data_IF_032556466985
#
_entry.id   IF_032556466985
#
_cell.length_a   1.000
_cell.length_b   1.000
_cell.length_c   1.000
_cell.angle_alpha   90.00
_cell.angle_beta   90.00
_cell.angle_gamma   90.00
#
_symmetry.space_group_name_H-M   'P 1'
#
loop_
_entity.id
_entity.type
_entity.pdbx_description
1 polymer ?
#
# COMPACT_ATOMS: atom_id res chain seq x y z
N UNK A 1 24.48 19.54 11.87
CA UNK A 1 23.77 18.27 11.02
C UNK A 1 23.72 16.69 12.50
N UNK A 2 22.37 16.37 12.53
CA UNK A 2 22.19 15.40 13.36
C UNK A 2 21.88 14.02 12.42
N UNK A 3 22.78 13.27 12.86
CA UNK A 3 22.76 12.07 12.26
C UNK A 3 22.65 11.14 13.28
N UNK A 4 21.74 9.57 13.24
CA UNK A 4 21.32 8.97 13.87
C UNK A 4 21.57 7.92 13.60
N UNK A 5 21.21 6.52 14.55
CA UNK A 5 21.78 4.96 14.11
C UNK A 5 19.93 4.50 13.23
N UNK A 6 20.10 3.65 13.13
CA UNK A 6 18.98 2.93 12.13
C UNK A 6 17.32 3.29 13.13
N UNK A 7 18.04 2.69 14.14
CA UNK A 7 16.65 1.98 15.19
C UNK A 7 16.14 3.43 15.39
N UNK A 8 16.89 4.90 16.08
CA UNK A 8 16.09 5.90 15.84
C UNK A 8 15.34 6.46 15.07
N UNK A 9 16.19 6.25 13.83
CA UNK A 9 15.53 6.38 12.41
C UNK A 9 13.83 5.97 12.30
N UNK A 10 13.79 4.46 12.82
CA UNK A 10 12.59 3.82 12.57
C UNK A 10 11.98 4.21 13.69
N UNK A 11 12.40 4.35 14.45
CA UNK A 11 11.44 5.16 15.91
C UNK A 11 10.64 5.69 15.74
N UNK A 12 11.36 7.26 15.28
CA UNK A 12 10.84 8.48 14.82
C UNK A 12 9.58 8.57 13.68
N UNK A 13 10.27 7.69 12.70
CA UNK A 13 9.21 7.77 11.51
C UNK A 13 7.95 6.32 11.95
N UNK A 14 8.08 5.68 13.33
CA UNK A 14 7.40 4.86 13.41
C UNK A 14 6.84 3.90 12.50
N UNK A 15 8.11 3.34 12.21
CA UNK A 15 8.30 2.04 11.25
C UNK A 15 9.16 1.10 12.18
N UNK A 16 9.40 -0.27 11.50
CA UNK A 16 10.36 -1.29 12.14
C UNK A 16 11.45 -1.14 11.31
N UNK A 17 12.84 -1.45 11.39
CA UNK A 17 13.70 -1.31 11.21
C UNK A 17 13.78 -2.03 10.02
N UNK A 18 13.30 -2.97 10.13
CA UNK A 18 13.10 -4.25 8.78
C UNK A 18 12.37 -3.28 7.83
N UNK A 19 11.88 -2.58 8.00
CA UNK A 19 10.96 -1.82 7.25
C UNK A 19 11.96 -0.33 6.42
N UNK A 20 12.66 0.00 7.42
CA UNK A 20 13.79 1.06 7.04
C UNK A 20 14.59 0.09 5.76
N UNK A 21 14.97 -1.02 6.23
CA UNK A 21 16.02 -1.50 5.50
C UNK A 21 15.54 -2.18 3.66
N UNK A 22 14.19 -2.58 4.12
CA UNK A 22 13.36 -2.83 3.12
C UNK A 22 13.59 -1.56 1.73
N UNK A 23 12.97 -0.62 2.20
CA UNK A 23 13.10 1.17 1.33
C UNK A 23 13.91 1.21 0.72
N UNK A 24 15.94 1.06 1.89
CA UNK A 24 16.08 1.56 1.12
C UNK A 24 17.06 0.26 -0.08
N UNK A 25 16.73 -1.22 0.28
CA UNK A 25 16.58 -2.09 -0.93
C UNK A 25 16.23 -1.65 -2.13
N UNK A 26 14.82 -1.06 -2.07
CA UNK A 26 13.67 -0.57 -3.32
C UNK A 26 13.92 0.85 -3.78
N UNK A 27 15.39 1.43 -3.09
CA UNK A 27 15.61 2.47 -3.88
C UNK A 27 15.14 3.44 -3.46
N UNK A 28 14.20 3.41 -2.57
CA UNK A 28 13.63 4.96 -2.01
C UNK A 28 14.15 5.33 -1.00
N UNK A 29 14.53 5.06 -0.10
CA UNK A 29 15.92 5.50 0.85
C UNK A 29 16.97 5.76 0.59
N UNK A 30 18.00 6.61 0.81
CA UNK A 30 19.21 6.48 0.13
C UNK A 30 20.23 5.60 1.35
N UNK A 31 20.94 4.71 1.08
CA UNK A 31 21.85 4.46 1.65
C UNK A 31 22.37 5.40 2.80
N UNK A 32 22.84 4.71 4.20
CA UNK A 32 23.08 5.42 4.92
C UNK A 32 24.72 5.95 4.64
N UNK A 33 25.17 7.02 5.30
CA UNK A 33 26.61 7.08 5.52
C UNK A 33 27.11 6.43 6.74
N UNK A 34 28.51 5.45 6.40
CA UNK A 34 28.97 4.96 7.24
C UNK A 34 29.51 5.59 8.18
N UNK A 35 29.39 5.78 9.83
CA UNK A 35 30.94 6.13 10.13
C UNK A 35 32.13 5.52 9.96
N UNK A 36 33.05 5.98 10.98
CA UNK A 36 34.65 4.91 10.48
C UNK A 36 34.30 3.65 11.28
N UNK A 37 33.62 3.65 12.19
CA UNK A 37 33.73 2.42 12.73
C UNK A 37 32.62 1.29 12.19
N UNK A 38 31.77 2.07 11.16
CA UNK A 38 30.98 1.05 10.08
C UNK A 38 29.43 1.30 10.82
N UNK A 39 29.01 2.32 11.28
CA UNK A 39 27.99 2.08 11.40
C UNK A 39 26.97 3.02 11.10
N UNK A 40 26.02 2.70 10.33
CA UNK A 40 25.22 3.59 9.72
C UNK A 40 24.34 4.60 10.34
N UNK A 41 24.50 5.63 9.77
CA UNK A 41 23.69 7.09 10.03
C UNK A 41 22.56 7.77 9.51
N UNK A 42 21.79 7.82 9.90
CA UNK A 42 20.55 8.69 9.20
C UNK A 42 20.62 10.41 9.46
N UNK A 43 19.83 11.24 8.62
CA UNK A 43 19.22 12.36 8.94
C UNK A 43 17.83 12.70 9.14
N UNK A 44 17.64 13.77 9.56
CA UNK A 44 16.57 13.95 9.54
C UNK A 44 15.59 14.17 8.32
N UNK A 45 16.00 14.22 7.16
CA UNK A 45 15.53 14.11 6.30
C UNK A 45 15.31 13.20 5.90
N UNK A 46 15.48 11.73 6.50
CA UNK A 46 15.28 10.42 6.06
C UNK A 46 14.13 10.22 6.84
N UNK A 47 14.03 11.07 8.16
CA UNK A 47 12.51 11.02 8.76
C UNK A 47 11.36 11.28 8.33
N UNK A 48 11.70 12.54 7.75
CA UNK A 48 10.93 13.15 6.82
C UNK A 48 10.58 12.47 5.53
N UNK A 49 11.77 11.75 4.49
CA UNK A 49 11.42 10.81 3.47
C UNK A 49 10.25 9.73 3.96
N UNK A 50 10.50 8.52 5.12
CA UNK A 50 10.11 7.26 5.68
C UNK A 50 8.66 8.05 5.80
N UNK A 51 8.43 9.34 6.46
CA UNK A 51 6.93 9.75 6.72
C UNK A 51 6.21 9.96 5.41
N UNK A 52 6.91 10.63 4.17
CA UNK A 52 5.89 10.49 2.98
C UNK A 52 5.61 9.36 2.69
N UNK A 53 6.99 8.22 2.63
CA UNK A 53 7.02 7.09 2.16
C UNK A 53 5.20 6.36 2.64
N UNK A 54 5.34 6.18 3.96
CA UNK A 54 4.23 5.74 4.93
C UNK A 54 3.23 6.42 4.59
N UNK A 55 2.61 7.47 4.49
CA UNK A 55 1.35 8.30 4.16
C UNK A 55 0.94 7.93 3.01
N UNK A 56 1.88 8.06 1.60
CA UNK A 56 1.80 7.62 0.45
C UNK A 56 1.05 5.91 0.24
N UNK A 57 2.07 4.92 1.44
CA UNK A 57 1.45 3.84 1.13
C UNK A 57 -0.31 3.51 1.95
N UNK A 58 -0.45 4.64 2.30
CA UNK A 58 -1.61 4.54 3.65
C UNK A 58 -2.58 4.91 2.27
N UNK A 59 -2.18 5.68 1.53
CA UNK A 59 -3.65 6.31 0.61
C UNK A 59 -3.22 5.56 -0.93
N UNK A 60 -2.80 4.29 -0.65
CA UNK A 60 -2.75 3.51 -1.76
C UNK A 60 -1.69 3.47 -2.97
N UNK A 61 -1.17 4.59 -2.79
CA UNK A 61 0.19 4.31 -3.75
C UNK A 61 0.94 3.55 -4.02
N UNK A 62 1.44 3.15 -5.23
CA UNK A 62 2.18 1.68 -5.07
C UNK A 62 3.90 2.30 -5.10
N UNK A 63 4.63 1.47 -4.70
CA UNK A 63 5.96 1.84 -4.93
C UNK A 63 6.04 2.20 -5.84
N UNK A 64 6.22 2.18 -6.93
CA UNK A 64 7.05 2.80 -8.39
C UNK A 64 6.26 4.69 -8.08
N UNK A 65 5.18 4.67 -7.76
CA UNK A 65 4.17 5.96 -7.95
C UNK A 65 4.83 6.55 -6.65
N UNK A 66 5.29 5.76 -5.98
CA UNK A 66 5.68 6.82 -4.64
C UNK A 66 7.57 7.29 -5.32
N UNK A 67 7.94 6.54 -5.81
CA UNK A 67 9.77 6.60 -6.32
C UNK A 67 8.80 8.17 -7.32
N UNK A 68 8.33 7.95 -7.98
CA UNK A 68 8.10 8.71 -9.29
C UNK A 68 7.99 10.31 -8.37
N UNK A 69 7.08 10.66 -7.66
CA UNK A 69 6.26 10.94 -6.50
C UNK A 69 7.92 11.87 -6.05
N UNK A 70 9.10 11.18 -5.28
CA UNK A 70 9.88 11.53 -4.39
C UNK A 70 11.15 12.55 -5.90
N UNK A 71 10.82 11.52 -6.66
CA UNK A 71 12.07 12.03 -7.80
C UNK A 71 11.23 13.48 -8.05
N UNK A 72 9.89 13.69 -8.34
CA UNK A 72 9.46 14.91 -8.70
C UNK A 72 9.68 15.84 -7.92
N UNK A 73 9.40 15.86 -6.53
CA UNK A 73 9.82 16.78 -5.52
C UNK A 73 10.86 17.42 -5.12
N UNK A 74 12.03 16.01 -5.65
CA UNK A 74 13.35 16.71 -5.43
C UNK A 74 14.02 17.44 -6.34
N UNK A 75 13.62 17.50 -7.48
CA UNK A 75 13.45 18.49 -8.34
C UNK A 75 12.56 19.28 -9.07
N UNK A 76 12.77 19.86 -9.83
CA UNK A 76 11.92 21.23 -10.38
C UNK A 76 10.63 20.81 -10.81
N UNK A 77 10.18 19.55 -10.56
CA UNK A 77 8.87 18.66 -11.03
C UNK A 77 7.50 19.50 -11.07
N UNK A 78 6.78 19.41 -12.63
CA UNK A 78 5.73 19.91 -12.43
C UNK A 78 4.57 19.64 -11.59
N UNK A 79 3.43 20.09 -10.71
CA UNK A 79 2.50 19.98 -10.82
C UNK A 79 1.73 19.06 -11.55
N UNK A 80 1.51 19.08 -12.80
CA UNK A 80 0.63 18.57 -13.77
C UNK A 80 1.38 16.80 -13.47
N UNK A 81 2.79 16.75 -13.89
CA UNK A 81 3.01 15.03 -13.15
C UNK A 81 2.62 14.47 -11.95
N UNK A 82 2.31 15.46 -11.03
CA UNK A 82 1.80 14.84 -9.68
C UNK A 82 0.55 14.51 -9.61
N UNK A 83 -0.28 15.51 -10.37
CA UNK A 83 -1.82 15.45 -10.24
C UNK A 83 -2.03 13.96 -11.57
N UNK A 84 -1.04 14.18 -12.24
CA UNK A 84 -1.63 12.49 -13.07
C UNK A 84 -1.34 11.61 -12.85
N UNK A 85 -0.23 11.69 -11.92
CA UNK A 85 -0.03 9.83 -11.00
C UNK A 85 -1.14 9.94 -9.87
N UNK A 86 -1.32 11.33 -9.14
CA UNK A 86 -2.39 10.78 -8.16
C UNK A 86 -4.09 10.59 -9.23
N UNK A 87 -4.48 11.14 -10.00
CA UNK A 87 -5.37 11.22 -10.90
C UNK A 87 -5.32 9.22 -11.52
N UNK A 88 -4.49 8.94 -12.07
CA UNK A 88 -4.23 7.64 -11.72
C UNK A 88 -4.93 6.70 -11.07
N UNK A 89 -4.39 6.60 -9.65
CA UNK A 89 -4.17 6.24 -8.90
C UNK A 89 -5.66 6.34 -8.15
N UNK A 90 -6.21 7.38 -8.25
CA UNK A 90 -7.63 7.56 -7.92
C UNK A 90 -9.12 7.21 -8.56
N UNK A 91 -8.56 6.90 -9.99
CA UNK A 91 -9.21 5.73 -10.65
C UNK A 91 -9.16 4.40 -10.47
N UNK A 92 -7.49 3.98 -10.05
CA UNK A 92 -7.66 2.65 -9.93
C UNK A 92 -8.51 2.26 -8.40
N UNK A 93 -8.73 3.43 -7.78
CA UNK A 93 -9.60 3.37 -6.15
C UNK A 93 -10.57 3.23 -6.64
N UNK A 94 -11.29 3.67 -7.31
CA UNK A 94 -12.44 3.79 -7.92
C UNK A 94 -13.00 2.47 -8.65
N UNK A 95 -12.34 2.20 -9.19
CA UNK A 95 -12.91 1.14 -10.03
C UNK A 95 -12.55 -0.06 -8.86
N UNK A 96 -11.89 -0.49 -8.08
CA UNK A 96 -11.73 -1.30 -6.85
C UNK A 96 -12.87 -1.04 -5.89
N UNK A 97 -13.52 0.33 -6.04
CA UNK A 97 -14.69 0.22 -4.93
C UNK A 97 -15.83 -0.26 -5.92
N UNK A 98 -15.38 -0.02 -7.21
CA UNK A 98 -16.93 -0.73 -7.65
C UNK A 98 -17.05 -1.95 -8.23
N UNK A 99 -15.69 -2.78 -7.96
CA UNK A 99 -15.38 -4.35 -7.89
C UNK A 99 -16.28 -4.78 -6.53
N UNK A 100 -15.71 -4.03 -5.45
CA UNK A 100 -15.78 -4.38 -3.97
C UNK A 100 -17.02 -4.48 -3.77
N UNK A 101 -18.30 -3.65 -4.15
CA UNK A 101 -19.42 -3.22 -4.50
C UNK A 101 -20.14 -4.04 -4.85
N UNK A 102 -19.64 -4.77 -6.20
CA UNK A 102 -20.44 -5.90 -7.14
C UNK A 102 -20.23 -7.09 -5.98
N UNK A 103 -18.95 -7.32 -5.72
CA UNK A 103 -18.68 -8.64 -4.39
C UNK A 103 -19.91 -8.68 -3.68
N UNK A 104 -19.72 -7.07 -3.00
CA UNK A 104 -20.54 -7.05 -1.46
C UNK A 104 -22.39 -7.19 -1.99
N UNK A 105 -22.27 -7.19 -3.01
CA UNK A 105 -23.90 -7.22 -3.32
C UNK A 105 -24.55 -8.81 -3.57
N UNK A 106 -23.38 -9.68 -3.80
CA UNK A 106 -23.56 -10.47 -4.47
C UNK A 106 -23.65 -11.62 -3.40
N UNK A 107 -22.62 -11.13 -2.62
CA UNK A 107 -22.56 -11.65 -1.23
C UNK A 107 -23.90 -11.60 -0.11
N UNK A 108 -24.34 -10.38 -0.21
CA UNK A 108 -24.99 -9.39 0.69
C UNK A 108 -26.31 -10.53 -0.03
N UNK A 109 -26.78 -10.81 -1.32
CA UNK A 109 -27.95 -11.90 -1.31
C UNK A 109 -27.95 -12.93 -1.08
N UNK A 110 -27.39 -13.57 -0.86
CA UNK A 110 -27.06 -15.03 -0.37
C UNK A 110 -26.91 -15.16 1.02
N UNK A 111 -26.35 -14.05 1.60
CA UNK A 111 -26.87 -13.92 2.95
C UNK A 111 -28.16 -14.11 3.65
N UNK A 112 -28.88 -12.69 2.89
CA UNK A 112 -30.14 -13.11 2.80
C UNK A 112 -31.21 -13.91 2.52
N UNK A 113 -30.79 -14.63 1.32
CA UNK A 113 -31.64 -15.66 1.08
C UNK A 113 -30.92 -17.33 2.47
N UNK A 114 -30.26 -17.17 2.78
CA UNK A 114 -29.81 -17.85 3.86
C UNK A 114 -30.60 -17.92 5.46
N UNK A 115 -31.39 -18.77 5.98
CA UNK A 115 -31.92 -18.90 7.08
C UNK A 115 -31.23 -18.74 8.31
N UNK A 116 -29.89 -19.07 8.06
CA UNK A 116 -29.33 -19.63 9.27
C UNK A 116 -29.20 -21.03 10.18
N UNK A 117 -30.19 -21.24 9.60
CA UNK A 117 -30.92 -22.53 10.10
C UNK A 117 -30.68 -23.97 9.46
N UNK A 118 -30.17 -24.95 9.94
CA UNK A 118 -30.37 -26.03 9.24
C UNK A 118 -29.20 -26.78 8.73
N UNK A 119 -29.15 -28.02 8.31
CA UNK A 119 -27.89 -28.54 7.56
C UNK A 119 -27.35 -27.65 6.72
N UNK A 120 -26.21 -27.78 6.38
CA UNK A 120 -25.15 -26.86 4.98
C UNK A 120 -25.86 -27.75 3.81
N UNK A 121 -26.08 -28.91 3.71
CA UNK A 121 -26.80 -29.17 2.88
C UNK A 121 -27.76 -28.10 2.05
N UNK A 122 -28.45 -27.92 0.77
CA UNK A 122 -28.96 -26.66 -0.05
C UNK A 122 -28.96 -25.23 0.71
N UNK A 123 -27.75 -25.10 1.49
CA UNK A 123 -27.39 -23.31 2.40
C UNK A 123 -26.82 -22.68 0.83
N UNK A 124 -28.09 -21.88 0.87
CA UNK A 124 -27.83 -21.01 -0.42
C UNK A 124 -26.42 -20.32 -0.99
N UNK A 125 -25.60 -19.92 0.44
CA UNK A 125 -24.20 -19.51 0.30
C UNK A 125 -23.29 -20.18 -0.30
N UNK A 126 -23.46 -21.72 0.02
CA UNK A 126 -22.17 -22.60 -0.38
C UNK A 126 -22.82 -23.09 -1.83
N UNK A 127 -24.21 -22.81 -2.24
CA UNK A 127 -25.02 -23.21 -3.18
C UNK A 127 -24.20 -22.49 -4.20
N UNK A 128 -24.86 -21.15 -4.12
CA UNK A 128 -24.16 -19.67 -4.61
C UNK A 128 -23.06 -19.60 -5.15
N UNK A 129 -22.07 -19.68 -4.36
CA UNK A 129 -20.44 -19.75 -4.50
C UNK A 129 -20.17 -20.83 -5.48
N UNK A 130 -20.47 -21.83 -5.27
CA UNK A 130 -20.25 -23.15 -6.15
C UNK A 130 -20.79 -22.70 -7.72
N UNK A 131 -22.41 -22.29 -7.45
CA UNK A 131 -22.94 -22.34 -9.18
C UNK A 131 -22.59 -21.55 -9.74
N UNK A 132 -21.97 -20.04 -9.62
CA UNK A 132 -21.75 -19.40 -9.80
C UNK A 132 -20.08 -19.02 -10.36
N UNK A 133 -19.34 -19.87 -9.65
CA UNK A 133 -18.15 -20.00 -9.87
C UNK A 133 -17.00 -18.70 -9.50
N UNK A 134 -17.61 -17.90 -8.97
CA UNK A 134 -17.14 -16.69 -8.47
C UNK A 134 -15.72 -16.54 -8.22
N UNK A 135 -14.88 -16.88 -9.24
CA UNK A 135 -13.48 -16.61 -9.30
C UNK A 135 -12.98 -15.58 -9.79
N UNK A 136 -12.78 -14.56 -9.26
CA UNK A 136 -12.58 -12.95 -10.10
C UNK A 136 -11.27 -13.69 -10.61
N UNK A 137 -10.17 -14.51 -10.89
CA UNK A 137 -9.04 -15.02 -11.81
C UNK A 137 -9.19 -15.98 -12.63
N UNK A 138 -10.62 -16.07 -12.50
CA UNK A 138 -10.74 -17.33 -13.84
C UNK A 138 -10.15 -17.07 -15.40
N UNK A 139 -9.96 -15.93 -15.38
CA UNK A 139 -9.37 -15.67 -16.72
C UNK A 139 -7.70 -15.11 -16.94
N UNK A 140 -7.23 -15.78 -15.57
CA UNK A 140 -6.10 -15.49 -15.58
C UNK A 140 -5.11 -16.95 -15.93
#
# INVERSE_FOLDING_TARGET
>A
MHSMPIGKLAKLAEVGVDTVRFYERQGLLQPAHRTASGYRQYSLEDVDRLRFIRRAKTLGFSLDDIAELLALSAATGDRADVKRISQQRLASIELKIRELTAIRDALASLVTRCSGHGPVESCPIIEGVLAQGLHPNQES
#
